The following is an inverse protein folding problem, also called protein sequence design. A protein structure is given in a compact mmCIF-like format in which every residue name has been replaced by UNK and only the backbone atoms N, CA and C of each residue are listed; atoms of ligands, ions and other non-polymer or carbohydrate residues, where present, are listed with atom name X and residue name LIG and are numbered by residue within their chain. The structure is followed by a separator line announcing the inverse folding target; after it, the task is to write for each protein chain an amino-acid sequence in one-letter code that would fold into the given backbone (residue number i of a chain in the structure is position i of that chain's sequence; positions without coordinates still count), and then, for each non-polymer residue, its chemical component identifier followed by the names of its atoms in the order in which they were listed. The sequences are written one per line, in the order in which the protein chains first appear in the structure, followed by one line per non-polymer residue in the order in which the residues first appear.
data_IF_622112292096
#
_entry.id   IF_622112292096
#
_cell.length_a   1.000
_cell.length_b   1.000
_cell.length_c   1.000
_cell.angle_alpha   90.00
_cell.angle_beta   90.00
_cell.angle_gamma   90.00
#
_symmetry.space_group_name_H-M   'P 1'
#
loop_
_entity.id
_entity.type
_entity.pdbx_description
1 polymer ?
#
# COMPACT_ATOMS: atom_id res chain seq x y z
N UNK A 1 5.74 -47.38 -20.05
CA UNK A 1 6.69 -46.49 -19.68
C UNK A 1 6.52 -45.50 -18.41
N UNK A 2 6.85 -46.12 -16.79
CA UNK A 2 6.07 -44.72 -15.88
C UNK A 2 7.09 -43.49 -16.35
N UNK A 3 6.46 -43.01 -16.11
CA UNK A 3 7.70 -41.47 -16.09
C UNK A 3 7.45 -41.38 -14.15
N UNK A 4 8.86 -41.41 -13.70
CA UNK A 4 9.06 -41.10 -12.30
C UNK A 4 9.27 -39.69 -12.27
N UNK A 5 8.38 -38.98 -11.21
CA UNK A 5 8.40 -37.48 -10.78
C UNK A 5 9.43 -37.60 -9.63
N UNK A 6 10.91 -36.71 -9.84
CA UNK A 6 11.48 -36.43 -8.45
C UNK A 6 11.12 -35.38 -8.26
N UNK A 7 10.24 -35.68 -6.75
CA UNK A 7 10.14 -34.44 -6.10
C UNK A 7 11.71 -34.13 -5.18
N UNK A 8 12.32 -33.05 -5.54
CA UNK A 8 13.54 -32.68 -5.09
C UNK A 8 13.20 -31.97 -3.74
N UNK A 9 12.68 -32.85 -2.29
CA UNK A 9 12.63 -32.87 -1.39
C UNK A 9 14.07 -32.20 -0.79
N UNK A 10 14.45 -31.09 -0.92
CA UNK A 10 15.42 -30.19 -0.24
C UNK A 10 14.86 -30.76 1.45
N UNK A 11 15.28 -31.31 2.25
CA UNK A 11 15.45 -31.89 3.80
C UNK A 11 16.43 -30.13 4.42
N UNK A 12 15.93 -29.15 4.62
CA UNK A 12 16.55 -28.20 5.52
C UNK A 12 16.38 -28.69 7.13
N UNK A 13 17.64 -29.43 7.20
CA UNK A 13 17.57 -29.57 8.80
C UNK A 13 17.50 -28.14 9.49
N UNK A 14 16.53 -28.19 10.14
CA UNK A 14 16.32 -27.29 10.73
C UNK A 14 17.37 -27.22 12.33
N UNK A 15 18.76 -27.19 12.22
CA UNK A 15 19.14 -26.95 13.35
C UNK A 15 18.40 -25.78 13.80
N UNK A 16 18.42 -25.22 15.40
CA UNK A 16 17.87 -24.23 16.18
C UNK A 16 18.92 -23.44 16.40
N UNK A 17 19.20 -22.42 15.32
CA UNK A 17 19.98 -21.42 15.10
C UNK A 17 19.12 -20.19 16.36
N UNK A 18 19.66 -20.62 17.69
CA UNK A 18 19.28 -19.60 18.11
C UNK A 18 19.94 -18.38 18.03
N UNK A 19 19.47 -17.29 17.46
CA UNK A 19 19.59 -15.73 17.88
C UNK A 19 21.40 -15.42 17.28
N UNK A 20 21.61 -15.49 16.06
CA UNK A 20 22.74 -14.16 15.63
C UNK A 20 22.55 -14.04 14.03
N UNK A 21 21.73 -12.64 14.16
CA UNK A 21 21.97 -11.54 13.28
C UNK A 21 23.09 -11.32 12.41
N UNK A 22 24.32 -12.10 12.60
CA UNK A 22 25.84 -11.92 12.30
C UNK A 22 26.16 -13.37 11.37
N UNK A 23 25.03 -14.21 10.68
CA UNK A 23 25.46 -15.12 9.72
C UNK A 23 25.06 -14.31 8.27
N UNK A 24 26.84 -14.80 7.50
CA UNK A 24 26.90 -14.57 6.30
C UNK A 24 26.17 -16.19 5.60
N UNK A 25 25.11 -15.57 4.68
CA UNK A 25 25.12 -17.01 3.00
C UNK A 25 25.90 -16.97 2.64
N UNK A 26 26.16 -18.27 2.28
CA UNK A 26 27.33 -18.67 1.90
C UNK A 26 27.02 -19.90 0.40
N UNK A 27 27.27 -19.55 -0.73
CA UNK A 27 27.03 -20.29 -2.06
C UNK A 27 28.09 -21.98 -1.26
N UNK A 28 26.81 -23.04 -1.82
CA UNK A 28 28.10 -24.08 -1.26
C UNK A 28 29.26 -24.35 -2.61
N UNK A 29 29.14 -23.77 -3.84
CA UNK A 29 29.69 -23.54 -4.56
C UNK A 29 30.39 -22.08 -4.98
N UNK A 30 30.86 -21.41 -3.62
CA UNK A 30 30.92 -20.15 -4.22
C UNK A 30 31.87 -19.54 -5.09
N UNK A 31 33.09 -20.62 -4.61
CA UNK A 31 34.31 -20.16 -4.92
C UNK A 31 34.39 -20.75 -7.02
N UNK A 32 33.22 -20.86 -7.38
CA UNK A 32 33.31 -21.54 -8.53
C UNK A 32 33.72 -19.93 -9.18
N UNK A 33 34.80 -19.81 -10.52
CA UNK A 33 34.85 -18.65 -10.78
C UNK A 33 34.12 -18.61 -12.38
N UNK A 34 33.26 -17.41 -12.10
CA UNK A 34 32.34 -16.78 -13.92
C UNK A 34 33.26 -16.52 -14.43
N UNK A 35 34.24 -15.42 -14.37
CA UNK A 35 35.11 -15.09 -15.29
C UNK A 35 36.27 -14.58 -14.63
N UNK A 36 37.37 -14.32 -15.79
CA UNK A 36 38.31 -13.46 -14.94
C UNK A 36 38.53 -12.18 -15.97
N UNK A 37 38.92 -10.98 -15.30
CA UNK A 37 39.55 -9.77 -16.09
C UNK A 37 41.22 -10.12 -15.88
N UNK A 38 42.31 -10.37 -16.49
CA UNK A 38 43.65 -10.29 -16.43
C UNK A 38 43.68 -11.51 -15.24
N UNK A 39 44.58 -11.15 -13.92
CA UNK A 39 44.32 -12.06 -13.07
C UNK A 39 43.18 -12.56 -12.08
N UNK A 40 42.96 -11.21 -12.06
CA UNK A 40 41.18 -10.78 -11.26
C UNK A 40 39.90 -11.41 -11.44
N UNK A 41 39.85 -13.08 -10.06
CA UNK A 41 38.77 -13.34 -10.84
C UNK A 41 37.19 -12.93 -9.85
N UNK A 42 35.92 -13.18 -10.83
CA UNK A 42 35.19 -13.13 -10.18
C UNK A 42 34.59 -14.33 -9.91
N UNK A 43 34.06 -14.80 -9.10
CA UNK A 43 33.09 -15.74 -8.81
C UNK A 43 31.65 -16.07 -8.41
N UNK A 44 31.11 -16.77 -7.78
CA UNK A 44 29.66 -16.95 -8.03
C UNK A 44 29.48 -16.44 -6.23
N UNK A 45 30.47 -16.51 -5.58
CA UNK A 45 29.37 -15.69 -4.24
C UNK A 45 30.25 -14.39 -4.05
N UNK A 46 31.00 -13.64 -5.34
CA UNK A 46 30.81 -12.48 -5.55
C UNK A 46 29.65 -11.90 -6.10
N UNK A 47 29.26 -12.22 -7.18
CA UNK A 47 28.01 -12.09 -7.83
C UNK A 47 27.13 -12.34 -6.75
N UNK A 48 26.84 -13.04 -6.02
CA UNK A 48 25.90 -13.43 -4.79
C UNK A 48 25.93 -12.18 -3.68
N UNK A 49 27.12 -11.83 -3.31
CA UNK A 49 26.94 -11.12 -2.76
C UNK A 49 26.67 -9.41 -3.30
N UNK A 50 27.01 -9.30 -4.32
CA UNK A 50 26.34 -7.87 -5.04
C UNK A 50 25.01 -8.14 -5.50
N UNK A 51 24.53 -9.34 -5.58
CA UNK A 51 23.16 -9.02 -5.38
C UNK A 51 22.73 -8.74 -4.08
N UNK A 52 22.60 -9.25 -3.48
CA UNK A 52 22.45 -8.95 -1.62
C UNK A 52 22.40 -7.80 -1.48
N UNK A 53 23.70 -6.95 -1.78
CA UNK A 53 24.01 -5.74 -1.89
C UNK A 53 23.21 -4.85 -1.85
N UNK A 54 22.85 -4.74 -3.35
CA UNK A 54 21.73 -4.14 -4.48
C UNK A 54 20.65 -4.26 -4.26
N UNK A 55 19.74 -5.49 -4.34
CA UNK A 55 18.34 -5.78 -4.65
C UNK A 55 18.27 -6.94 -3.48
N UNK A 56 18.85 -7.00 -2.48
CA UNK A 56 18.27 -8.06 -1.49
C UNK A 56 17.23 -7.46 -0.35
N UNK A 57 17.38 -6.30 0.01
CA UNK A 57 16.08 -6.14 0.72
C UNK A 57 14.64 -5.66 0.01
N UNK A 58 14.93 -5.35 -0.90
CA UNK A 58 13.85 -5.73 -1.74
C UNK A 58 12.83 -6.64 -2.08
N UNK A 59 13.84 -7.73 -2.93
CA UNK A 59 13.75 -8.89 -2.78
C UNK A 59 12.98 -10.00 -1.50
N UNK A 60 13.62 -9.98 -0.72
CA UNK A 60 13.59 -10.73 0.56
C UNK A 60 11.89 -9.86 0.96
N UNK A 61 11.94 -8.45 1.07
CA UNK A 61 10.04 -8.20 1.05
C UNK A 61 9.11 -8.84 0.42
N UNK A 62 9.43 -8.35 -0.91
CA UNK A 62 8.79 -8.66 -1.97
C UNK A 62 8.31 -10.32 -1.83
N UNK A 63 9.09 -11.15 -1.77
CA UNK A 63 9.12 -12.47 -1.76
C UNK A 63 8.60 -13.26 -0.40
N UNK A 64 8.86 -12.23 0.63
CA UNK A 64 7.91 -12.63 1.89
C UNK A 64 6.67 -12.46 1.80
N UNK A 65 5.97 -10.80 1.15
CA UNK A 65 4.68 -10.60 1.11
C UNK A 65 4.01 -11.72 0.58
N UNK A 66 4.65 -11.99 -1.25
CA UNK A 66 3.85 -13.10 -2.03
C UNK A 66 3.84 -14.29 -1.26
N UNK A 67 4.48 -14.96 -0.40
CA UNK A 67 4.36 -15.89 0.44
C UNK A 67 3.24 -15.95 0.81
N UNK A 68 3.33 -14.95 1.93
CA UNK A 68 2.04 -14.71 2.75
C UNK A 68 0.48 -14.03 2.02
N UNK A 69 0.57 -13.35 1.40
CA UNK A 69 -0.62 -13.70 0.39
C UNK A 69 -0.86 -15.14 -0.32
N UNK A 70 -0.20 -15.36 -0.96
CA UNK A 70 -0.74 -16.99 -1.19
C UNK A 70 -1.23 -18.07 -0.33
N UNK A 71 -1.03 -17.56 0.98
CA UNK A 71 -1.18 -18.28 2.00
C UNK A 71 -2.83 -18.13 2.96
N UNK A 72 -2.70 -16.58 2.66
CA UNK A 72 -3.71 -15.64 3.54
C UNK A 72 -5.06 -15.74 2.58
N UNK A 73 -4.53 -15.34 1.07
CA UNK A 73 -5.50 -14.73 0.33
C UNK A 73 -5.87 -15.74 -1.03
N UNK A 74 -6.99 -16.30 -0.91
CA UNK A 74 -7.37 -17.49 -2.00
C UNK A 74 -7.46 -16.59 -3.19
N UNK A 75 -7.18 -17.07 -4.79
CA UNK A 75 -7.32 -16.50 -5.70
C UNK A 75 -8.54 -17.09 -5.92
N UNK A 76 -9.51 -15.43 -6.37
CA UNK A 76 -10.87 -16.05 -6.61
C UNK A 76 -10.83 -16.01 -8.44
N UNK A 77 -12.21 -16.28 -8.81
CA UNK A 77 -12.56 -16.06 -10.28
C UNK A 77 -12.89 -14.74 -10.59
N UNK A 78 -12.88 -13.93 -9.52
CA UNK A 78 -12.96 -12.51 -10.01
C UNK A 78 -12.20 -11.69 -9.57
N UNK A 79 -11.65 -11.87 -8.74
CA UNK A 79 -9.80 -11.28 -9.05
C UNK A 79 -9.28 -11.64 -10.65
N UNK A 80 -9.22 -13.07 -11.13
CA UNK A 80 -8.53 -13.19 -12.29
C UNK A 80 -9.54 -12.41 -13.15
N UNK A 81 -11.08 -12.03 -13.16
CA UNK A 81 -11.87 -11.14 -14.41
C UNK A 81 -11.24 -9.92 -14.01
N UNK A 82 -10.51 -9.33 -13.08
CA UNK A 82 -10.71 -8.09 -12.52
C UNK A 82 -8.97 -7.71 -13.01
N UNK A 83 -8.08 -8.89 -12.96
CA UNK A 83 -6.31 -8.63 -13.50
C UNK A 83 -7.23 -8.98 -15.03
N UNK A 84 -7.90 -9.18 -15.74
CA UNK A 84 -8.14 -9.59 -16.77
C UNK A 84 -8.19 -8.08 -17.51
N UNK A 85 -9.44 -7.69 -16.89
CA UNK A 85 -9.91 -6.44 -17.23
C UNK A 85 -9.20 -5.39 -17.11
N UNK A 86 -8.47 -5.11 -16.18
CA UNK A 86 -6.74 -4.23 -16.11
C UNK A 86 -5.53 -4.15 -17.19
N UNK A 87 -5.51 -5.87 -17.39
CA UNK A 87 -4.44 -6.24 -18.55
C UNK A 87 -5.07 -5.02 -20.13
N UNK A 88 -6.48 -5.66 -20.21
CA UNK A 88 -7.21 -4.85 -21.53
C UNK A 88 -7.42 -3.74 -21.33
N UNK A 89 -7.90 -3.53 -20.01
CA UNK A 89 -7.38 -1.46 -20.01
C UNK A 89 -5.89 -1.12 -20.54
N UNK A 90 -4.83 -1.91 -20.36
CA UNK A 90 -3.72 -1.44 -20.08
C UNK A 90 -3.10 -1.42 -21.63
N UNK A 91 -3.62 -2.25 -22.47
CA UNK A 91 -3.87 -2.66 -23.81
C UNK A 91 -4.11 -1.50 -24.37
N UNK A 92 -5.56 -0.90 -24.30
CA UNK A 92 -6.59 -0.30 -25.12
C UNK A 92 -5.60 1.61 -24.95
N UNK A 93 -5.19 1.80 -23.35
CA UNK A 93 -4.66 2.81 -23.20
C UNK A 93 -2.85 2.73 -23.80
N UNK A 94 -2.26 2.19 -23.54
CA UNK A 94 -0.53 2.40 -23.76
C UNK A 94 -0.33 1.39 -24.77
N UNK A 95 -1.05 0.71 -25.65
CA UNK A 95 -0.79 0.09 -26.82
C UNK A 95 0.36 -0.28 -26.95
N UNK A 96 1.03 -0.03 -28.17
CA UNK A 96 2.62 -0.48 -28.45
C UNK A 96 4.03 -0.70 -27.18
N UNK A 97 3.20 0.70 -26.76
CA UNK A 97 4.13 0.78 -25.60
C UNK A 97 4.21 -0.04 -24.46
N UNK A 98 2.78 -0.86 -24.22
CA UNK A 98 3.03 -1.66 -23.38
C UNK A 98 3.17 -3.07 -24.26
N UNK A 99 3.25 -3.26 -25.00
CA UNK A 99 3.72 -4.70 -26.10
C UNK A 99 4.94 -4.19 -25.74
N UNK A 100 6.01 -3.25 -25.87
CA UNK A 100 7.45 -3.02 -26.16
C UNK A 100 7.87 -3.17 -25.03
N UNK A 101 7.03 -3.13 -23.62
CA UNK A 101 7.33 -3.40 -21.91
C UNK A 101 7.53 -5.21 -21.56
N UNK A 102 6.88 -5.81 -22.71
CA UNK A 102 6.57 -6.67 -22.18
C UNK A 102 7.67 -7.76 -22.98
N UNK A 103 7.72 -7.24 -24.16
CA UNK A 103 9.12 -7.63 -25.01
C UNK A 103 10.44 -7.43 -24.12
N UNK A 104 10.84 -6.60 -23.80
CA UNK A 104 11.89 -6.14 -22.92
C UNK A 104 12.14 -6.96 -21.53
N UNK A 105 10.92 -7.34 -21.46
CA UNK A 105 11.27 -7.92 -19.87
C UNK A 105 11.14 -9.42 -20.18
N UNK A 106 10.96 -9.46 -21.75
CA UNK A 106 10.77 -11.20 -21.80
C UNK A 106 9.37 -11.90 -21.21
N UNK A 107 8.42 -11.30 -20.74
CA UNK A 107 7.62 -11.57 -20.31
C UNK A 107 6.30 -11.87 -21.19
N UNK A 108 5.33 -12.71 -21.41
CA UNK A 108 3.75 -12.54 -22.17
C UNK A 108 3.11 -12.24 -21.17
N UNK A 109 1.93 -11.42 -22.05
CA UNK A 109 0.57 -11.52 -21.51
C UNK A 109 0.05 -11.86 -20.32
N UNK A 110 0.35 -13.20 -20.13
CA UNK A 110 -0.36 -14.42 -18.99
C UNK A 110 0.82 -14.03 -17.93
N UNK A 111 2.43 -13.93 -18.62
CA UNK A 111 3.05 -13.82 -17.47
C UNK A 111 2.80 -12.53 -16.66
N UNK A 112 2.38 -11.62 -17.58
CA UNK A 112 2.65 -10.30 -16.76
C UNK A 112 1.16 -10.26 -15.74
N UNK A 113 -0.04 -11.17 -16.26
CA UNK A 113 -1.30 -11.28 -15.28
C UNK A 113 -1.22 -11.81 -14.18
N UNK A 114 -0.11 -13.07 -14.26
CA UNK A 114 -0.06 -14.00 -13.19
C UNK A 114 1.16 -13.71 -12.48
N UNK A 115 2.08 -12.66 -12.56
CA UNK A 115 3.59 -12.20 -11.94
C UNK A 115 3.69 -10.79 -11.05
N UNK A 116 1.70 -10.36 -12.19
CA UNK A 116 1.83 -8.41 -11.64
C UNK A 116 0.64 -8.30 -11.31
N UNK A 117 -0.43 -8.43 -11.78
CA UNK A 117 -1.97 -8.07 -11.61
C UNK A 117 -2.74 -9.06 -10.60
N UNK A 118 -2.53 -10.76 -10.67
CA UNK A 118 -3.15 -11.22 -9.69
C UNK A 118 -2.52 -10.78 -8.16
N UNK A 119 -1.12 -10.97 -7.97
CA UNK A 119 -0.52 -10.69 -6.82
C UNK A 119 -0.65 -9.24 -6.46
N UNK A 120 -0.74 -8.09 -7.17
CA UNK A 120 -1.01 -6.71 -7.10
C UNK A 120 -2.78 -7.03 -6.01
N UNK A 121 -3.39 -7.86 -6.65
CA UNK A 121 -4.78 -8.00 -6.14
C UNK A 121 -4.76 -8.44 -5.11
N UNK A 122 -4.18 -9.67 -4.75
CA UNK A 122 -3.95 -10.52 -3.72
C UNK A 122 -3.27 -9.27 -2.53
N UNK A 123 -2.38 -8.39 -2.74
CA UNK A 123 -1.60 -7.77 -1.72
C UNK A 123 -2.61 -6.31 -1.06
N UNK A 124 -3.79 -5.99 -2.01
CA UNK A 124 -4.88 -5.07 -1.55
C UNK A 124 -6.17 -6.49 -0.88
N UNK A 125 -6.44 -6.99 -1.15
CA UNK A 125 -7.06 -8.08 -0.18
C UNK A 125 -6.50 -8.36 1.04
N UNK A 126 -4.87 -8.76 1.21
CA UNK A 126 -4.18 -8.60 2.33
C UNK A 126 -3.87 -7.88 3.20
N UNK A 127 -3.99 -6.48 2.04
CA UNK A 127 -4.39 -4.92 3.44
C UNK A 127 -5.73 -5.12 4.15
N UNK A 128 -7.02 -5.19 3.21
CA UNK A 128 -8.25 -5.66 3.80
C UNK A 128 -8.47 -6.31 4.66
N UNK A 129 -8.06 -7.51 4.27
CA UNK A 129 -7.63 -8.47 5.72
C UNK A 129 -7.17 -8.09 7.11
N UNK A 130 -6.20 -7.03 7.09
CA UNK A 130 -5.48 -6.39 7.85
C UNK A 130 -6.40 -5.30 8.31
N UNK A 131 -7.01 -4.66 7.87
CA UNK A 131 -7.65 -3.16 8.21
C UNK A 131 -9.30 -4.20 9.07
N UNK A 132 -9.64 -5.20 9.01
CA UNK A 132 -10.58 -5.84 9.34
C UNK A 132 -10.40 -6.66 10.54
N UNK A 133 -9.06 -6.86 11.01
CA UNK A 133 -8.44 -7.76 12.20
C UNK A 133 -7.95 -6.66 12.99
N UNK A 134 -7.75 -5.55 12.53
CA UNK A 134 -7.51 -4.57 13.13
C UNK A 134 -8.24 -2.99 13.02
N UNK A 135 -9.10 -3.52 13.08
CA UNK A 135 -10.30 -2.31 13.09
C UNK A 135 -10.35 -1.00 13.88
N UNK A 136 -10.40 -1.57 15.06
CA UNK A 136 -10.21 -0.41 15.73
C UNK A 136 -8.57 0.24 16.00
N UNK A 137 -7.64 -0.39 16.73
CA UNK A 137 -6.67 0.39 15.75
C UNK A 137 -6.51 1.26 14.64
N UNK A 138 -6.92 1.21 13.40
CA UNK A 138 -7.10 1.48 12.09
C UNK A 138 -7.85 2.41 12.08
N UNK A 139 -9.13 2.56 12.63
CA UNK A 139 -9.85 3.77 12.74
C UNK A 139 -9.14 5.01 14.09
N UNK A 140 -8.42 4.14 14.86
CA UNK A 140 -7.55 5.36 15.56
C UNK A 140 -6.73 5.86 15.32
N UNK A 141 -5.93 5.11 14.26
CA UNK A 141 -5.08 5.71 13.68
C UNK A 141 -4.80 6.39 12.47
N UNK A 142 -5.99 6.36 12.06
CA UNK A 142 -6.44 7.24 10.10
C UNK A 142 -7.08 7.91 10.41
N UNK A 143 -8.13 8.00 11.71
CA UNK A 143 -9.24 9.14 12.01
C UNK A 143 -10.34 9.43 10.53
N UNK A 144 -11.16 8.38 9.90
CA UNK A 144 -12.02 8.22 8.66
C UNK A 144 -12.93 9.05 8.90
N UNK A 145 -13.11 9.96 8.21
CA UNK A 145 -14.10 10.82 8.08
C UNK A 145 -14.44 10.99 6.70
N UNK A 146 -16.16 10.76 7.32
CA UNK A 146 -16.92 11.27 5.38
C UNK A 146 -17.18 12.98 5.47
N UNK A 147 -16.75 14.01 4.41
CA UNK A 147 -17.53 14.90 4.25
C UNK A 147 -17.57 15.37 3.48
N UNK A 148 -18.24 16.56 3.08
CA UNK A 148 -18.28 17.47 1.70
C UNK A 148 -17.63 18.58 2.06
N UNK A 149 -16.26 18.98 0.71
CA UNK A 149 -15.85 20.05 0.68
C UNK A 149 -15.69 20.76 -0.78
N UNK A 150 -15.43 22.28 -0.71
CA UNK A 150 -15.91 23.10 -2.04
C UNK A 150 -14.77 23.69 -1.98
N UNK A 151 -13.75 24.14 -2.64
CA UNK A 151 -12.88 25.40 -2.93
C UNK A 151 -13.75 26.35 -3.73
N UNK A 152 -13.33 28.02 -3.37
CA UNK A 152 -13.29 28.87 -3.83
C UNK A 152 -12.36 29.57 -3.63
N UNK A 153 -12.43 30.71 -5.18
CA UNK A 153 -11.07 31.63 -4.50
C UNK A 153 -11.73 33.08 -4.65
N UNK A 154 -12.96 32.58 -4.39
CA UNK A 154 -13.61 34.36 -4.19
C UNK A 154 -14.36 34.40 -2.90
N UNK A 155 -14.27 35.06 -1.75
CA UNK A 155 -14.60 35.07 -0.37
C UNK A 155 -16.32 35.54 -0.70
N UNK A 156 -16.65 36.36 -1.75
CA UNK A 156 -17.94 36.82 -1.26
C UNK A 156 -19.00 35.46 -2.11
N UNK A 157 -18.57 34.96 -3.17
CA UNK A 157 -19.24 33.86 -3.95
C UNK A 157 -19.40 32.79 -2.97
N UNK A 158 -18.34 32.32 -2.21
CA UNK A 158 -18.37 31.17 -0.89
C UNK A 158 -19.34 31.87 0.16
N UNK A 159 -19.63 33.02 0.32
CA UNK A 159 -20.60 33.57 1.21
C UNK A 159 -21.81 33.36 0.95
N UNK A 160 -22.03 33.99 -0.71
CA UNK A 160 -23.79 33.59 -1.47
C UNK A 160 -23.72 31.67 -1.33
N UNK A 161 -23.02 30.91 -1.53
CA UNK A 161 -22.95 29.70 -1.28
C UNK A 161 -23.44 29.08 -0.17
N UNK A 162 -22.81 29.44 0.76
CA UNK A 162 -22.94 28.96 2.10
C UNK A 162 -24.08 29.43 2.60
N UNK A 163 -24.73 30.61 2.36
CA UNK A 163 -26.18 30.88 2.69
C UNK A 163 -27.17 29.78 1.70
N UNK A 164 -27.15 29.77 0.88
CA UNK A 164 -27.69 28.58 -0.32
C UNK A 164 -27.62 27.41 0.19
N UNK A 165 -26.66 26.77 0.60
CA UNK A 165 -26.60 25.41 1.46
C UNK A 165 -26.88 25.24 2.67
N UNK A 166 -26.91 26.48 3.36
CA UNK A 166 -27.42 26.66 4.42
C UNK A 166 -29.18 26.26 4.70
N UNK A 167 -29.85 27.50 3.50
CA UNK A 167 -31.05 27.78 3.39
C UNK A 167 -31.96 26.50 3.12
N UNK A 168 -30.88 25.72 2.47
CA UNK A 168 -31.25 24.23 1.37
C UNK A 168 -32.04 24.66 0.29
N UNK A 169 -31.78 25.90 -0.25
CA UNK A 169 -31.93 26.14 -1.98
C UNK A 169 -31.23 25.76 -2.95
N UNK A 170 -30.15 25.57 -2.39
CA UNK A 170 -29.32 24.50 -3.91
C UNK A 170 -28.21 23.22 -2.53
N UNK A 171 -27.97 22.41 -3.67
CA UNK A 171 -26.64 21.15 -3.06
C UNK A 171 -25.90 21.83 -3.15
N UNK A 172 -25.31 20.69 -2.61
CA UNK A 172 -23.65 21.02 -2.97
C UNK A 172 -22.89 20.60 -4.45
N UNK A 173 -23.47 19.67 -4.83
CA UNK A 173 -23.08 19.40 -6.16
C UNK A 173 -23.52 20.55 -6.92
N UNK A 174 -24.63 21.12 -7.18
CA UNK A 174 -25.16 22.52 -7.59
C UNK A 174 -24.45 23.88 -7.59
N UNK A 175 -23.78 23.89 -6.36
CA UNK A 175 -23.00 24.93 -5.90
C UNK A 175 -21.08 24.47 -6.02
N UNK A 176 -20.90 23.27 -6.87
CA UNK A 176 -19.92 22.68 -6.84
C UNK A 176 -19.72 23.33 -8.54
N UNK A 177 -20.77 22.72 -9.66
CA UNK A 177 -21.03 22.99 -10.60
C UNK A 177 -21.15 24.67 -11.08
N UNK A 178 -21.67 25.51 -10.63
CA UNK A 178 -21.98 26.91 -10.72
C UNK A 178 -20.93 27.37 -10.45
N UNK A 179 -19.86 26.96 -10.02
CA UNK A 179 -18.54 28.04 -9.11
C UNK A 179 -17.27 27.00 -9.73
N UNK A 180 -17.48 25.81 -10.65
CA UNK A 180 -16.31 25.64 -11.49
C UNK A 180 -15.63 24.80 -10.02
N UNK A 181 -16.00 24.20 -8.87
CA UNK A 181 -15.12 24.13 -8.04
C UNK A 181 -14.14 22.80 -8.39
N UNK A 182 -13.18 22.32 -7.75
CA UNK A 182 -12.02 21.21 -8.25
C UNK A 182 -12.59 20.17 -7.73
N UNK A 183 -13.58 20.70 -6.18
CA UNK A 183 -14.59 19.13 -5.61
C UNK A 183 -15.86 19.16 -6.27
N UNK A 184 -16.16 18.02 -6.39
CA UNK A 184 -17.80 17.86 -7.21
C UNK A 184 -18.85 17.89 -6.31
N UNK A 185 -18.26 18.44 -4.87
CA UNK A 185 -19.89 18.71 -3.89
C UNK A 185 -20.39 16.90 -3.54
N UNK A 186 -20.13 15.91 -3.91
CA UNK A 186 -20.00 14.96 -3.38
C UNK A 186 -19.48 14.74 -1.94
N UNK A 187 -19.94 13.51 -1.21
CA UNK A 187 -19.02 13.57 0.55
C UNK A 187 -18.14 12.16 -0.13
N UNK A 188 -16.90 12.98 0.72
CA UNK A 188 -15.68 12.19 0.30
C UNK A 188 -15.09 11.72 1.88
N UNK A 189 -13.88 10.34 1.58
CA UNK A 189 -13.56 9.79 2.85
C UNK A 189 -12.39 10.37 2.85
N UNK A 190 -11.75 10.80 4.19
CA UNK A 190 -11.14 11.46 3.92
C UNK A 190 -10.23 11.33 5.52
N UNK A 191 -8.99 11.01 6.06
CA UNK A 191 -7.97 10.85 6.90
C UNK A 191 -7.28 11.91 7.64
N UNK A 192 -6.55 11.67 8.71
CA UNK A 192 -5.34 12.54 8.86
C UNK A 192 -4.53 12.51 8.00
N UNK A 193 -3.81 11.25 7.47
CA UNK A 193 -2.58 11.35 5.94
C UNK A 193 -3.30 12.29 5.30
N UNK A 194 -4.52 12.62 4.86
CA UNK A 194 -4.36 13.48 3.73
C UNK A 194 -3.73 15.02 3.65
N UNK A 195 -3.17 14.88 2.65
CA UNK A 195 -2.36 16.19 2.49
C UNK A 195 -2.59 17.03 1.16
N UNK A 196 -3.33 16.88 1.21
CA UNK A 196 -4.13 17.84 -0.32
C UNK A 196 -5.08 18.99 -0.14
N UNK A 197 -5.35 19.00 1.32
CA UNK A 197 -6.34 19.92 1.43
C UNK A 197 -5.27 20.96 2.68
N UNK A 198 -5.85 22.09 2.79
CA UNK A 198 -4.61 23.01 3.64
C UNK A 198 -5.24 22.49 4.94
N UNK A 199 -4.14 22.77 6.15
CA UNK A 199 -4.14 22.01 7.25
C UNK A 199 -5.86 22.50 8.02
N UNK A 200 -5.88 24.11 7.83
CA UNK A 200 -6.94 24.42 9.19
C UNK A 200 -8.44 23.66 8.25
N UNK A 201 -8.55 23.17 6.71
CA UNK A 201 -9.45 22.69 6.78
C UNK A 201 -9.71 21.36 6.91
N UNK A 202 -8.19 20.14 7.07
CA UNK A 202 -8.42 19.04 7.41
C UNK A 202 -8.77 19.12 9.04
N UNK A 203 -8.21 20.20 9.67
CA UNK A 203 -8.20 20.40 11.44
C UNK A 203 -9.97 20.43 11.58
N UNK A 204 -10.42 20.92 10.48
CA UNK A 204 -12.36 21.09 10.62
C UNK A 204 -12.55 19.78 10.46
N UNK A 205 -12.48 18.41 9.73
CA UNK A 205 -12.75 17.92 9.11
C UNK A 205 -12.50 17.10 10.32
N UNK A 206 -11.59 16.32 10.71
CA UNK A 206 -11.37 15.68 11.46
C UNK A 206 -11.70 15.70 13.24
N UNK A 207 -11.96 17.25 13.58
CA UNK A 207 -12.53 17.33 14.63
C UNK A 207 -14.26 17.98 14.67
N UNK A 208 -14.67 17.82 13.14
CA UNK A 208 -15.90 18.21 13.18
C UNK A 208 -16.88 17.55 13.84
N UNK A 209 -18.20 17.50 13.62
CA UNK A 209 -19.25 16.62 13.49
C UNK A 209 -20.68 16.85 12.16
N UNK A 210 -21.30 16.27 12.52
CA UNK A 210 -22.65 16.05 11.24
C UNK A 210 -23.18 17.86 11.68
N UNK A 211 -22.99 17.88 13.27
CA UNK A 211 -24.14 18.77 13.84
C UNK A 211 -23.46 20.16 13.71
N UNK A 212 -22.32 20.39 13.34
CA UNK A 212 -22.03 21.65 12.83
C UNK A 212 -22.11 21.99 11.76
N UNK A 213 -22.64 21.71 10.73
CA UNK A 213 -23.37 21.79 9.59
C UNK A 213 -22.19 22.79 8.31
N UNK A 214 -22.59 23.01 7.78
CA UNK A 214 -21.65 23.87 6.71
C UNK A 214 -20.76 25.13 7.43
N UNK A 215 -19.39 25.28 7.78
CA UNK A 215 -18.41 25.90 8.20
C UNK A 215 -17.80 26.33 6.91
N UNK A 216 -17.21 28.10 6.79
CA UNK A 216 -16.73 28.32 5.98
C UNK A 216 -15.46 28.83 6.42
N UNK A 217 -14.07 28.38 5.41
CA UNK A 217 -12.46 28.40 6.15
C UNK A 217 -11.96 28.96 5.21
N UNK A 218 -11.06 29.63 5.64
CA UNK A 218 -10.41 31.09 4.61
C UNK A 218 -8.83 29.50 4.98
N UNK A 219 -7.73 29.97 3.92
CA UNK A 219 -6.61 28.98 3.95
C UNK A 219 -5.86 29.93 4.69
N UNK A 220 -4.67 29.48 5.30
CA UNK A 220 -3.79 30.11 6.02
C UNK A 220 -3.06 31.21 4.69
N UNK A 221 -2.78 31.11 3.61
CA UNK A 221 -2.26 31.83 2.26
C UNK A 221 -3.51 33.17 2.54
N UNK A 222 -4.80 32.60 2.33
CA UNK A 222 -5.81 33.91 1.82
C UNK A 222 -6.00 33.61 0.65
N UNK A 223 -5.60 32.52 -0.09
CA UNK A 223 -5.48 32.78 -1.74
C UNK A 223 -7.06 31.85 -2.27
N UNK A 224 -7.83 30.97 -1.19
CA UNK A 224 -8.15 30.23 -1.39
C UNK A 224 -9.69 30.41 0.10
N UNK A 225 -11.01 30.23 0.07
CA UNK A 225 -11.95 30.16 0.78
C UNK A 225 -12.38 28.44 0.72
N UNK A 226 -12.73 28.07 1.91
CA UNK A 226 -13.52 26.72 1.75
C UNK A 226 -14.82 26.24 2.37
N UNK A 227 -15.77 25.57 2.10
CA UNK A 227 -17.15 25.32 2.52
C UNK A 227 -17.21 23.64 2.56
N UNK A 228 -17.34 23.58 4.00
CA UNK A 228 -16.77 22.07 4.95
C UNK A 228 -18.14 22.01 5.37
N UNK A 229 -18.20 20.50 4.99
CA UNK A 229 -19.55 19.82 5.69
C UNK A 229 -19.24 18.32 6.51
N UNK A 230 -19.03 18.19 7.86
CA UNK A 230 -18.90 16.86 8.39
C UNK A 230 -20.12 15.81 8.30
N UNK A 231 -20.39 14.99 7.25
CA UNK A 231 -21.10 14.35 6.82
C UNK A 231 -21.49 12.84 7.69
N UNK A 232 -20.55 12.23 8.08
CA UNK A 232 -21.02 11.58 8.94
C UNK A 232 -19.25 10.68 9.70
N UNK A 233 -19.40 10.93 10.91
CA UNK A 233 -17.77 10.77 11.89
C UNK A 233 -18.12 9.32 12.79
N UNK A 234 -18.83 8.91 12.21
CA UNK A 234 -18.75 7.13 12.49
C UNK A 234 -18.49 6.42 11.83
N UNK A 235 -17.09 5.95 12.21
CA UNK A 235 -16.74 5.02 10.74
C UNK A 235 -17.57 3.62 10.82
N UNK A 236 -18.40 3.15 11.49
CA UNK A 236 -19.10 1.90 11.29
C UNK A 236 -20.34 2.06 10.51
N UNK A 237 -20.82 3.39 10.13
CA UNK A 237 -21.42 3.78 9.30
C UNK A 237 -21.16 3.63 7.67
N UNK A 238 -19.64 3.73 7.41
CA UNK A 238 -19.65 3.58 6.45
C UNK A 238 -17.78 2.52 5.94
N UNK A 239 -17.84 2.00 6.91
CA UNK A 239 -17.25 0.83 7.40
C UNK A 239 -15.93 0.20 5.91
N UNK A 240 -17.07 -0.15 4.73
CA UNK A 240 -17.33 -0.74 3.38
C UNK A 240 -16.07 0.20 2.74
N UNK A 241 -16.49 1.61 2.74
CA UNK A 241 -15.86 2.59 1.91
C UNK A 241 -14.35 2.75 3.01
N UNK A 242 -13.70 2.63 3.88
CA UNK A 242 -12.81 2.91 4.57
C UNK A 242 -12.15 1.84 4.15
N UNK A 243 -12.39 0.60 4.23
CA UNK A 243 -11.30 -0.99 3.91
C UNK A 243 -10.98 -0.58 2.01
N UNK A 244 -12.58 -0.30 1.41
CA UNK A 244 -11.93 0.22 -0.09
C UNK A 244 -11.06 1.38 -0.39
N UNK A 245 -11.31 2.31 0.36
CA UNK A 245 -10.61 3.34 0.17
C UNK A 245 -8.45 2.97 0.71
N UNK A 246 -8.40 2.74 2.01
CA UNK A 246 -7.55 2.60 3.12
C UNK A 246 -6.74 1.43 2.36
N UNK A 247 -7.06 -0.01 1.78
CA UNK A 247 -6.95 -1.07 1.19
C UNK A 247 -5.63 -0.51 0.01
N UNK A 248 -5.96 0.44 -0.72
CA UNK A 248 -5.28 1.19 -1.60
C UNK A 248 -4.28 2.30 -1.46
N UNK A 249 -3.97 2.68 -0.01
CA UNK A 249 -3.46 3.77 0.46
C UNK A 249 -1.69 3.05 0.91
N UNK A 250 -0.77 3.17 0.43
CA UNK A 250 0.81 3.05 0.71
C UNK A 250 0.98 3.35 2.23
N UNK A 251 0.66 3.62 2.97
CA UNK A 251 0.85 3.71 4.91
C UNK A 251 0.01 2.21 4.96
N UNK A 252 -1.27 2.47 4.94
CA UNK A 252 -2.11 1.18 5.57
C UNK A 252 -1.13 -0.50 4.86
N UNK A 253 -0.90 -0.13 3.68
CA UNK A 253 0.00 -1.36 3.05
C UNK A 253 1.37 -1.74 4.02
N UNK A 254 1.84 -0.83 4.56
CA UNK A 254 3.22 -1.26 4.48
C UNK A 254 2.96 -1.46 6.15
N UNK A 255 1.96 -1.15 6.87
CA UNK A 255 1.08 -1.33 8.38
C UNK A 255 0.77 -2.96 8.03
N UNK A 256 -0.63 -3.21 7.11
CA UNK A 256 -0.77 -4.79 6.68
C UNK A 256 0.81 -5.79 6.77
N UNK A 257 1.32 -4.71 5.97
CA UNK A 257 3.22 -5.98 5.51
C UNK A 257 3.45 -6.27 6.98
N UNK A 258 3.77 -4.73 8.09
CA UNK A 258 4.42 -5.29 9.30
C UNK A 258 3.34 -6.22 10.23
N UNK A 259 1.93 -6.20 10.19
CA UNK A 259 1.53 -6.79 10.55
C UNK A 259 1.16 -8.81 10.63
N UNK A 260 1.13 -8.74 9.23
CA UNK A 260 1.67 -9.97 8.75
C UNK A 260 3.12 -10.83 8.65
N UNK A 261 4.13 -9.82 8.83
CA UNK A 261 5.13 -10.29 8.87
C UNK A 261 5.52 -10.53 10.49
N UNK A 262 4.91 -10.63 11.79
CA UNK A 262 4.77 -10.08 12.92
C UNK A 262 4.27 -11.69 12.94
N UNK A 263 2.87 -11.64 12.20
CA UNK A 263 2.15 -12.93 12.58
C UNK A 263 2.32 -14.14 12.15
N UNK A 264 3.32 -14.12 11.11
CA UNK A 264 3.94 -15.06 10.63
C UNK A 264 5.71 -15.14 10.87
N UNK A 265 5.55 -14.48 12.14
CA UNK A 265 7.61 -14.38 12.50
C UNK A 265 8.47 -14.62 11.40
N UNK A 266 8.50 -13.44 10.38
CA UNK A 266 9.28 -13.02 9.68
C UNK A 266 10.63 -12.66 10.22
N UNK A 267 11.73 -13.68 9.42
CA UNK A 267 12.56 -13.19 10.45
C UNK A 267 13.98 -13.52 9.15
N UNK A 268 15.10 -12.11 9.10
CA UNK A 268 16.07 -12.31 8.19
C UNK A 268 17.02 -13.47 8.93
N UNK A 269 17.96 -14.09 8.50
CA UNK A 269 19.52 -14.70 8.80
C UNK A 269 20.81 -14.20 8.20
N UNK A 270 20.49 -13.54 7.11
CA UNK A 270 21.88 -13.28 6.01
C UNK A 270 21.98 -11.77 7.02
N UNK A 271 23.24 -11.80 7.30
CA UNK A 271 24.07 -9.82 7.76
C UNK A 271 23.49 -8.89 6.79
N UNK A 272 23.55 -9.14 5.51
CA UNK A 272 23.97 -8.20 4.15
C UNK A 272 22.41 -7.83 4.06
N UNK A 273 21.83 -8.68 4.03
CA UNK A 273 20.09 -8.54 3.48
C UNK A 273 19.94 -7.70 5.29
N UNK A 274 20.12 -7.89 6.17
CA UNK A 274 19.49 -7.28 7.08
C UNK A 274 19.89 -6.13 7.44
N UNK A 275 20.90 -6.02 7.11
CA UNK A 275 21.72 -4.18 7.25
C UNK A 275 21.01 -3.20 6.01
N UNK A 276 20.74 -3.98 5.03
CA UNK A 276 19.90 -3.37 4.33
C UNK A 276 18.47 -3.31 4.41
N UNK A 277 17.99 -4.23 4.68
CA UNK A 277 16.34 -3.75 5.00
C UNK A 277 15.92 -2.62 6.25
N UNK A 278 17.44 -2.98 7.28
CA UNK A 278 17.60 -2.37 8.28
C UNK A 278 17.40 -0.58 8.01
N UNK A 279 18.18 -0.30 6.57
CA UNK A 279 18.84 0.75 6.39
C UNK A 279 17.38 1.30 5.19
N UNK A 280 16.74 0.51 4.60
CA UNK A 280 15.25 1.39 3.33
C UNK A 280 14.19 0.98 4.30
N UNK A 281 13.91 -0.65 5.03
CA UNK A 281 12.71 -0.64 5.37
C UNK A 281 12.62 -1.09 7.13
N UNK A 282 12.96 -0.35 8.11
CA UNK A 282 13.17 -0.26 9.53
C UNK A 282 12.08 -0.79 10.25
N UNK A 283 11.08 -0.60 9.80
CA UNK A 283 9.21 -0.83 10.50
C UNK A 283 9.76 -2.39 9.69
N UNK A 284 9.91 -3.09 8.99
CA UNK A 284 9.75 -4.33 8.50
C UNK A 284 10.79 -5.79 9.35
N UNK A 285 11.32 -4.99 10.41
CA UNK A 285 12.42 -5.96 11.31
C UNK A 285 11.70 -6.09 12.17
N UNK A 286 10.67 -6.77 12.07
CA UNK A 286 9.32 -7.57 13.40
C UNK A 286 10.45 -8.15 14.36
N UNK A 287 11.38 -8.74 13.70
CA UNK A 287 12.41 -9.72 14.56
C UNK A 287 13.45 -8.95 15.86
N UNK A 288 13.09 -7.67 15.67
CA UNK A 288 13.44 -6.67 16.78
C UNK A 288 12.68 -5.87 17.71
N UNK A 289 11.48 -5.72 16.99
CA UNK A 289 10.12 -5.55 18.17
C UNK A 289 9.85 -6.41 18.78
N UNK A 290 10.39 -5.75 20.30
CA UNK A 290 10.04 -6.31 21.62
C UNK A 290 8.05 -6.69 21.57
N UNK A 291 7.89 -8.23 22.19
CA UNK A 291 6.35 -8.18 22.13
C UNK A 291 5.93 -7.04 23.35
N UNK A 292 5.13 -6.08 22.79
CA UNK A 292 4.35 -5.06 23.26
C UNK A 292 3.04 -5.49 23.94
N UNK A 293 2.68 -7.01 23.27
CA UNK A 293 1.11 -7.02 23.59
C UNK A 293 0.64 -8.18 24.42
N UNK A 294 1.80 -8.27 25.94
CA UNK A 294 1.57 -9.08 26.83
C UNK A 294 2.11 -8.52 27.95
N UNK A 295 1.21 -7.18 28.84
CA UNK A 295 1.06 -6.35 29.46
C UNK A 295 -0.49 -5.80 29.81
N UNK A 296 -0.57 -6.78 30.33
CA UNK A 296 -2.23 -7.09 30.66
C UNK A 296 -3.60 -5.68 30.45
#
# INVERSE_FOLDING_TARGET
MKKTNLILASLLLATPLAGCSDASASLKDGSTVLFKVGSTKVTKQDLFSLMNSTAGASTVISNATKTICEKEIEITDEMKEDAQTTLDSYKSMYGDTFSSYLDQNNMSEEDYLNENLIPSLQAEKLTEAYIEAEWENVIDLYEPVMATVLDFTDQDKAQVALSALKDGSKTSEEVSNENECSHDGTSQLYTIDDTDLDSTVMSVITNGTPDDGWSLIPTTSGDKVYLVRVDDNNPENFKDKVISTLSSTSNVSADATTYFFKKYGFHIYDITVYNAVKADYPDYLVQNMKDTDNAE
#
